data_IF_108674748394
#
_entry.id   IF_108674748394
#
_cell.length_a   1.000
_cell.length_b   1.000
_cell.length_c   1.000
_cell.angle_alpha   90.00
_cell.angle_beta   90.00
_cell.angle_gamma   90.00
#
_symmetry.space_group_name_H-M   'P 1'
#
loop_
_entity.id
_entity.type
_entity.pdbx_description
1 polymer ?
#
# COMPACT_ATOMS: atom_id res chain seq x y z
N UNK A 1 -14.44 12.67 -13.90
CA UNK A 1 -13.67 11.40 -13.57
C UNK A 1 -14.32 10.67 -12.89
N UNK A 2 -14.18 9.34 -13.00
CA UNK A 2 -14.31 8.47 -11.38
C UNK A 2 -13.64 8.22 -10.30
N UNK A 3 -14.33 8.36 -9.16
CA UNK A 3 -13.57 8.34 -7.78
C UNK A 3 -12.56 7.21 -7.78
N UNK A 4 -11.55 7.29 -7.82
CA UNK A 4 -10.99 6.01 -7.32
C UNK A 4 -10.47 5.60 -6.31
N UNK A 5 -9.96 4.59 -5.87
CA UNK A 5 -9.45 3.81 -4.68
C UNK A 5 -8.71 3.59 -4.44
N UNK A 6 -7.58 3.64 -3.85
CA UNK A 6 -5.88 3.24 -3.86
C UNK A 6 -5.52 2.19 -2.44
N UNK A 7 -5.53 1.40 -2.09
CA UNK A 7 -5.50 0.85 -0.55
C UNK A 7 -3.77 0.64 -0.61
N UNK A 8 -3.34 1.51 0.41
CA UNK A 8 -2.00 1.26 1.02
C UNK A 8 -1.65 -0.04 1.02
N UNK A 9 0.03 -0.30 1.12
CA UNK A 9 0.63 -1.54 1.42
C UNK A 9 1.32 -1.43 2.45
N UNK A 10 1.69 -0.01 2.91
CA UNK A 10 2.00 0.12 3.95
C UNK A 10 1.06 -0.70 5.21
N UNK A 11 -0.67 -1.17 5.31
CA UNK A 11 -1.20 -1.44 6.23
C UNK A 11 -1.28 -2.59 6.28
N UNK A 12 -0.89 -3.46 5.12
CA UNK A 12 -1.02 -4.99 4.76
C UNK A 12 0.21 -5.56 5.61
N UNK A 13 -0.07 -7.22 5.89
CA UNK A 13 0.89 -7.53 6.65
C UNK A 13 1.78 -8.23 5.34
N UNK A 14 2.68 -7.82 5.71
CA UNK A 14 4.15 -8.39 4.78
C UNK A 14 4.73 -9.78 5.28
N UNK A 15 4.55 -10.56 6.04
CA UNK A 15 4.57 -11.66 5.82
C UNK A 15 3.62 -12.65 4.88
N UNK A 16 2.59 -11.71 4.54
CA UNK A 16 1.85 -12.66 3.83
C UNK A 16 0.82 -11.73 2.63
N UNK A 17 1.53 -10.69 1.76
CA UNK A 17 0.82 -10.00 1.12
C UNK A 17 0.43 -10.58 0.03
N UNK A 18 0.04 -11.21 -0.23
CA UNK A 18 -0.86 -12.25 -1.40
C UNK A 18 -2.18 -12.44 -0.68
N UNK A 19 -2.73 -12.47 0.75
CA UNK A 19 -3.65 -12.64 1.51
C UNK A 19 -4.16 -11.85 1.12
N UNK A 20 -3.40 -10.24 1.86
CA UNK A 20 -4.37 -9.31 1.65
C UNK A 20 -4.72 -8.12 0.65
N UNK A 21 -3.53 -8.50 -0.35
CA UNK A 21 -3.72 -8.42 -1.32
C UNK A 21 -5.05 -8.61 -2.32
N UNK A 22 -4.97 -9.80 -2.08
CA UNK A 22 -6.50 -10.97 -2.45
C UNK A 22 -7.22 -10.28 -2.27
N UNK A 23 -7.63 -9.53 -1.18
CA UNK A 23 -8.89 -8.71 0.07
C UNK A 23 -9.22 -7.52 -0.81
N UNK A 24 -8.48 -6.68 -1.15
CA UNK A 24 -8.70 -5.57 -1.99
C UNK A 24 -8.45 -5.54 -3.43
N UNK A 25 -8.78 -6.76 -3.89
CA UNK A 25 -8.33 -6.74 -5.27
C UNK A 25 -9.24 -6.01 -6.34
N UNK A 26 -10.42 -5.33 -5.94
CA UNK A 26 -11.54 -4.65 -6.44
C UNK A 26 -11.22 -3.10 -6.27
N UNK A 27 -10.09 -2.85 -5.60
CA UNK A 27 -9.24 -1.53 -5.80
C UNK A 27 -8.81 -0.99 -7.14
N UNK A 28 -9.06 -0.07 -7.36
CA UNK A 28 -8.35 0.44 -8.91
C UNK A 28 -6.85 0.74 -8.96
N UNK A 29 -6.46 0.63 -7.73
CA UNK A 29 -4.46 0.84 -7.61
C UNK A 29 -4.32 0.27 -6.18
N UNK A 30 -3.09 -0.29 -6.20
CA UNK A 30 -2.53 -0.01 -5.06
C UNK A 30 -1.66 1.06 -4.67
N UNK A 31 -1.69 1.34 -3.41
CA UNK A 31 -1.00 2.77 -3.09
C UNK A 31 0.53 2.23 -2.46
N UNK A 32 1.80 2.60 -2.91
CA UNK A 32 3.31 2.46 -2.89
C UNK A 32 3.55 3.97 -2.08
N UNK A 33 3.51 3.47 -0.83
CA UNK A 33 4.87 4.87 0.26
C UNK A 33 6.33 4.40 0.12
N UNK A 34 6.96 5.37 -0.21
CA UNK A 34 8.39 4.97 -0.35
C UNK A 34 9.30 6.39 0.73
N UNK A 35 9.43 5.58 1.19
CA UNK A 35 10.32 6.78 2.82
C UNK A 35 11.87 6.24 2.79
N UNK A 36 12.57 7.47 2.59
CA UNK A 36 13.66 6.90 2.90
C UNK A 36 14.52 7.27 4.31
N UNK A 37 14.34 7.75 5.38
CA UNK A 37 14.33 8.32 6.46
C UNK A 37 15.22 9.56 6.31
N UNK A 38 15.18 10.37 5.57
CA UNK A 38 15.58 11.92 4.97
C UNK A 38 14.80 13.07 4.89
N UNK A 39 13.57 12.49 3.93
CA UNK A 39 11.83 13.28 3.85
C UNK A 39 11.37 13.44 5.11
N UNK A 40 11.27 12.25 5.84
CA UNK A 40 10.41 12.01 6.54
C UNK A 40 11.00 10.99 7.42
N UNK A 41 10.82 10.73 8.89
CA UNK A 41 10.78 10.16 9.90
C UNK A 41 11.28 8.37 9.81
N UNK A 42 10.06 8.43 8.73
CA UNK A 42 9.94 6.68 8.66
C UNK A 42 11.03 6.15 7.59
N UNK A 43 10.93 4.87 7.55
CA UNK A 43 11.79 3.72 6.55
C UNK A 43 10.68 3.18 5.59
N UNK A 44 10.69 3.18 4.89
CA UNK A 44 9.77 1.56 4.28
C UNK A 44 10.89 0.36 3.25
N UNK A 45 10.19 -0.40 3.64
CA UNK A 45 10.99 -1.74 2.99
C UNK A 45 10.55 -2.13 1.57
#
# INVERSE_FOLDING_TARGET
MALRIAPSILSADFANLERDIAKVADGDLLHVDVMDAHFVPNMTL
#
